data_IF_539982667474
#
_entry.id   IF_539982667474
#
_cell.length_a   1.000
_cell.length_b   1.000
_cell.length_c   1.000
_cell.angle_alpha   90.00
_cell.angle_beta   90.00
_cell.angle_gamma   90.00
#
_symmetry.space_group_name_H-M   'P 1'
#
loop_
_entity.id
_entity.type
_entity.pdbx_description
1 polymer ?
#
# COMPACT_ATOMS: atom_id res chain seq x y z
N UNK A 1 -6.45 8.91 0.21
CA UNK A 1 -7.38 8.20 1.22
C UNK A 1 -8.95 8.93 0.19
N UNK A 2 -9.73 7.96 -0.31
CA UNK A 2 -10.88 8.77 -1.04
C UNK A 2 -11.84 9.72 -0.57
N UNK A 3 -12.08 9.61 0.98
CA UNK A 3 -12.34 10.65 2.26
C UNK A 3 -12.75 12.16 1.48
N UNK A 4 -11.32 12.15 1.24
CA UNK A 4 -11.31 14.04 0.45
C UNK A 4 -11.92 14.05 -0.52
N UNK A 5 -12.61 13.36 -1.90
CA UNK A 5 -13.68 13.45 -2.75
C UNK A 5 -15.20 14.15 -2.19
N UNK A 6 -15.34 13.33 -0.55
CA UNK A 6 -16.89 13.19 -0.12
C UNK A 6 -17.86 12.75 -0.99
N UNK A 7 -18.69 13.04 -1.20
CA UNK A 7 -19.56 12.19 -2.20
C UNK A 7 -19.80 12.84 -3.56
N UNK A 8 -18.96 13.72 -3.99
CA UNK A 8 -18.60 13.88 -5.20
C UNK A 8 -17.95 13.60 -6.46
N UNK A 9 -18.84 12.75 -7.41
CA UNK A 9 -17.85 11.87 -8.36
C UNK A 9 -17.21 12.91 -9.32
N UNK A 10 -17.53 13.84 -9.51
CA UNK A 10 -17.01 15.14 -10.31
C UNK A 10 -15.46 15.45 -9.67
N UNK A 11 -15.36 15.23 -8.57
CA UNK A 11 -14.10 15.42 -7.82
C UNK A 11 -13.13 14.90 -8.33
N UNK A 12 -13.30 13.43 -8.68
CA UNK A 12 -12.59 12.72 -9.07
C UNK A 12 -11.67 12.97 -9.90
N UNK A 13 -12.44 13.87 -11.49
CA UNK A 13 -11.87 14.32 -12.33
C UNK A 13 -10.57 15.82 -12.10
N UNK A 14 -11.51 16.33 -10.93
CA UNK A 14 -11.33 17.74 -10.58
C UNK A 14 -9.63 17.52 -10.47
N UNK A 15 -9.20 16.67 -9.41
CA UNK A 15 -8.28 15.93 -9.04
C UNK A 15 -7.10 15.54 -9.93
N UNK A 16 -8.08 14.66 -10.42
CA UNK A 16 -6.71 14.45 -11.91
C UNK A 16 -6.50 15.54 -12.91
N UNK A 17 -7.42 16.17 -13.00
CA UNK A 17 -6.64 17.25 -13.79
C UNK A 17 -5.36 18.04 -12.92
N UNK A 18 -6.09 18.02 -11.59
CA UNK A 18 -4.50 18.74 -10.90
C UNK A 18 -3.35 17.96 -10.31
N UNK A 19 -3.40 16.74 -11.49
CA UNK A 19 -2.19 16.15 -11.19
C UNK A 19 -2.58 15.03 -10.07
N UNK A 20 -3.40 14.38 -9.24
CA UNK A 20 -3.40 13.17 -8.38
C UNK A 20 -3.95 12.21 -9.62
N UNK A 21 -2.72 11.17 -8.99
CA UNK A 21 -2.93 9.98 -9.96
C UNK A 21 -2.63 9.10 -9.57
N UNK A 22 -2.79 8.41 -7.96
CA UNK A 22 -2.94 7.53 -7.19
C UNK A 22 -4.11 7.63 -5.72
N UNK A 23 -4.89 6.71 -5.63
CA UNK A 23 -5.98 7.09 -4.36
C UNK A 23 -6.33 5.50 -3.61
N UNK A 24 -5.92 6.00 -2.28
CA UNK A 24 -6.68 4.71 -1.88
C UNK A 24 -7.99 4.78 -1.25
N UNK A 25 -8.65 4.01 -1.40
CA UNK A 25 -10.22 3.80 -1.34
C UNK A 25 -10.75 4.15 -0.12
N UNK A 26 -9.97 3.47 0.97
CA UNK A 26 -10.20 3.73 2.42
C UNK A 26 -9.08 4.33 3.49
N UNK A 27 -9.09 4.44 4.73
CA UNK A 27 -8.05 4.89 5.64
C UNK A 27 -8.48 3.68 6.93
N UNK A 28 -8.09 2.83 7.17
CA UNK A 28 -8.50 1.84 8.48
C UNK A 28 -10.03 1.94 9.13
N UNK A 29 -10.66 2.67 8.69
CA UNK A 29 -12.09 2.71 8.72
C UNK A 29 -13.26 3.05 8.15
N UNK A 30 -14.03 2.56 8.43
CA UNK A 30 -15.08 2.51 7.08
C UNK A 30 -15.24 4.53 6.53
N UNK A 31 -15.64 4.56 5.09
CA UNK A 31 -15.89 5.64 4.83
C UNK A 31 -16.83 5.46 3.83
N UNK A 32 -17.49 6.26 2.58
CA UNK A 32 -18.89 6.48 2.13
C UNK A 32 -18.31 5.12 1.17
N UNK A 33 -17.33 4.76 0.50
CA UNK A 33 -16.91 4.22 -0.55
C UNK A 33 -16.61 2.31 -0.44
N UNK A 34 -16.07 2.49 0.95
CA UNK A 34 -15.28 1.23 1.29
C UNK A 34 -15.08 0.84 3.10
N UNK A 35 -14.81 -0.06 3.52
CA UNK A 35 -14.26 -0.02 5.29
C UNK A 35 -12.36 -0.34 4.91
N UNK A 36 -11.89 0.31 5.99
CA UNK A 36 -10.72 -0.23 5.95
C UNK A 36 -10.68 -1.30 7.16
N UNK A 37 -9.10 -1.54 7.16
CA UNK A 37 -8.53 -2.84 7.54
C UNK A 37 -8.93 -2.53 9.60
N UNK A 38 -8.52 -2.18 10.07
CA UNK A 38 -9.43 -1.56 11.44
C UNK A 38 -10.78 -1.25 11.56
N UNK A 39 -11.65 -1.66 10.83
CA UNK A 39 -12.53 -1.21 11.10
C UNK A 39 -13.89 -2.82 11.78
N UNK A 40 -14.28 -2.83 12.79
CA UNK A 40 -14.98 -4.45 13.51
C UNK A 40 -15.24 -4.96 12.12
N UNK A 41 -16.01 -4.14 11.43
CA UNK A 41 -16.96 -4.78 10.41
C UNK A 41 -16.91 -4.28 9.07
N UNK A 42 -15.90 -5.46 8.06
CA UNK A 42 -15.87 -4.88 6.57
C UNK A 42 -16.62 -5.05 6.26
N UNK A 43 -17.52 -4.41 5.44
CA UNK A 43 -18.79 -3.85 5.02
C UNK A 43 -18.86 -4.43 3.50
N UNK A 44 -17.32 -4.08 2.43
CA UNK A 44 -17.39 -4.29 1.15
C UNK A 44 -17.54 -3.16 0.71
N UNK A 45 -17.32 -3.09 -0.52
CA UNK A 45 -17.38 -2.08 -1.92
C UNK A 45 -19.05 -1.33 -1.31
N UNK A 46 -18.72 -0.24 -1.57
CA UNK A 46 -20.73 0.53 -1.35
C UNK A 46 -20.82 0.84 -3.02
N UNK A 47 -22.21 0.96 -3.01
CA UNK A 47 -22.58 1.08 -4.64
C UNK A 47 -22.09 2.58 -5.02
N UNK A 48 -22.05 3.47 -4.17
CA UNK A 48 -21.41 5.12 -4.84
C UNK A 48 -19.93 4.14 -4.75
N UNK A 49 -18.94 3.84 -3.95
CA UNK A 49 -17.59 3.40 -3.96
C UNK A 49 -17.35 2.89 -5.45
N UNK A 50 -18.58 1.93 -5.78
CA UNK A 50 -18.39 1.24 -7.66
C UNK A 50 -18.33 2.55 -8.54
N UNK A 51 -19.14 3.49 -8.05
CA UNK A 51 -19.27 4.83 -9.14
C UNK A 51 -17.62 5.37 -9.15
N UNK A 52 -17.61 5.73 -7.98
CA UNK A 52 -16.39 6.33 -7.55
C UNK A 52 -14.97 5.45 -8.38
N UNK A 53 -14.83 4.16 -8.18
CA UNK A 53 -13.86 3.70 -8.80
C UNK A 53 -13.93 3.40 -10.44
N UNK A 54 -15.49 3.53 -11.09
CA UNK A 54 -15.54 3.77 -12.55
C UNK A 54 -14.91 4.94 -13.23
N UNK A 55 -15.28 6.23 -12.10
CA UNK A 55 -14.62 7.26 -12.71
C UNK A 55 -13.22 7.48 -12.57
N UNK A 56 -12.48 6.53 -11.39
CA UNK A 56 -10.99 6.62 -11.43
C UNK A 56 -10.61 5.69 -12.24
N UNK A 57 -11.17 4.97 -12.91
CA UNK A 57 -10.74 4.08 -13.98
C UNK A 57 -10.27 4.60 -15.53
N UNK A 58 -11.79 5.51 -15.05
CA UNK A 58 -11.95 6.71 -16.79
C UNK A 58 -10.83 7.19 -16.75
N UNK A 59 -10.59 7.97 -15.57
CA UNK A 59 -9.35 9.15 -16.07
C UNK A 59 -8.17 8.73 -15.70
N UNK A 60 -7.93 7.20 -15.08
CA UNK A 60 -6.64 6.31 -15.34
C UNK A 60 -5.97 7.13 -13.35
N UNK A 61 -6.70 7.03 -12.65
CA UNK A 61 -6.31 6.92 -11.44
C UNK A 61 -5.79 5.26 -11.25
N UNK A 62 -4.91 5.41 -10.04
CA UNK A 62 -4.45 4.08 -9.74
C UNK A 62 -5.19 4.08 -8.29
N UNK A 63 -6.16 3.05 -8.11
CA UNK A 63 -7.04 2.42 -6.89
C UNK A 63 -5.83 1.72 -6.17
N UNK A 64 -5.75 2.32 -4.77
CA UNK A 64 -5.23 1.41 -3.46
C UNK A 64 -5.54 1.25 -2.53
N UNK A 65 -5.17 0.33 -2.59
CA UNK A 65 -6.28 -1.09 -1.41
C UNK A 65 -5.21 -0.90 0.19
N UNK A 66 -3.83 -0.51 -0.16
CA UNK A 66 -3.22 -0.64 1.47
C UNK A 66 -3.98 -0.86 2.71
N UNK A 67 -4.60 0.47 3.06
CA UNK A 67 -5.36 0.34 4.20
C UNK A 67 -6.62 -0.05 4.22
N UNK A 68 -7.24 -0.88 3.29
CA UNK A 68 -8.55 -1.48 2.99
C UNK A 68 -8.78 -3.24 3.11
N UNK A 69 -9.57 -3.19 3.86
CA UNK A 69 -10.25 -4.33 4.81
C UNK A 69 -9.96 -5.30 3.38
N UNK A 70 -10.13 -6.83 4.04
CA UNK A 70 -10.08 -7.57 2.80
C UNK A 70 -11.71 -7.79 2.32
N UNK A 71 -12.62 -7.84 2.77
CA UNK A 71 -14.01 -8.54 1.89
C UNK A 71 -14.12 -6.73 1.10
N UNK A 72 -13.49 -5.87 1.75
CA UNK A 72 -13.76 -4.50 0.68
C UNK A 72 -12.89 -4.18 -0.32
N UNK A 73 -11.30 -5.24 -0.13
CA UNK A 73 -10.24 -5.81 -0.97
C UNK A 73 -10.80 -6.48 -2.50
N UNK A 74 -11.41 -7.33 -1.67
CA UNK A 74 -11.82 -8.33 -2.65
C UNK A 74 -12.78 -7.89 -3.78
N UNK A 75 -14.02 -7.08 -2.99
CA UNK A 75 -15.17 -5.96 -3.90
C UNK A 75 -14.76 -5.19 -5.26
N UNK A 76 -13.82 -4.40 -4.10
CA UNK A 76 -12.83 -3.54 -5.88
C UNK A 76 -12.23 -4.33 -6.46
N UNK A 77 -11.45 -5.54 -6.24
CA UNK A 77 -10.33 -6.56 -7.24
C UNK A 77 -11.32 -7.27 -8.64
N UNK A 78 -12.80 -7.55 -8.10
CA UNK A 78 -13.67 -7.63 -8.54
C UNK A 78 -14.62 -6.85 -9.18
N UNK A 79 -14.53 -5.25 -9.09
CA UNK A 79 -15.06 -4.43 -9.81
C UNK A 79 -14.58 -3.80 -10.46
N UNK A 80 -13.29 -3.43 -10.23
CA UNK A 80 -12.19 -2.26 -11.05
C UNK A 80 -11.93 -3.11 -12.86
N UNK A 81 -11.68 -2.25 -13.52
CA UNK A 81 -11.68 -2.30 -14.97
C UNK A 81 -10.09 -2.18 -15.24
N UNK A 82 -9.24 -1.61 -14.61
CA UNK A 82 -8.14 -1.26 -14.01
C UNK A 82 -7.11 -2.12 -12.95
N UNK A 83 -6.01 -2.67 -13.31
CA UNK A 83 -4.89 -2.66 -12.26
C UNK A 83 -5.14 -2.01 -11.09
N UNK A 84 -4.93 -2.75 -10.01
CA UNK A 84 -5.46 -2.29 -8.37
C UNK A 84 -3.44 -1.86 -7.72
N UNK A 85 -3.57 -1.58 -6.42
CA UNK A 85 -2.24 -1.36 -6.15
C UNK A 85 -2.62 -1.72 -4.36
N UNK A 86 -1.83 -2.29 -3.86
CA UNK A 86 -1.58 -2.15 -2.78
C UNK A 86 -0.06 -1.53 -2.38
N UNK A 87 -0.34 -0.45 -2.65
CA UNK A 87 0.85 0.74 -2.38
C UNK A 87 2.04 0.24 -1.35
N UNK A 88 1.84 0.04 -0.41
CA UNK A 88 2.38 -0.17 0.67
C UNK A 88 1.79 -2.20 2.12
N UNK A 89 2.62 -2.42 1.86
CA UNK A 89 2.22 -3.90 2.84
C UNK A 89 2.94 -4.56 3.19
N UNK A 90 2.94 -5.15 4.10
CA UNK A 90 3.99 -6.34 4.93
C UNK A 90 2.92 -7.67 4.50
N UNK A 91 3.80 -9.02 4.48
CA UNK A 91 3.25 -10.25 4.23
C UNK A 91 2.72 -10.47 5.84
N UNK A 92 1.41 -11.18 5.80
CA UNK A 92 1.08 -11.43 7.45
C UNK A 92 1.40 -12.51 7.77
N UNK A 93 2.23 -13.75 6.61
CA UNK A 93 2.80 -14.93 6.64
C UNK A 93 4.76 -14.78 7.63
N UNK A 94 4.91 -13.35 7.44
CA UNK A 94 6.30 -12.80 8.69
C UNK A 94 5.78 -12.61 9.79
N UNK A 95 4.39 -11.60 10.13
CA UNK A 95 4.08 -11.17 11.22
C UNK A 95 2.25 -10.86 10.81
N UNK A 96 2.16 -11.65 11.97
CA UNK A 96 0.36 -11.40 12.25
C UNK A 96 -0.01 -10.03 12.82
N UNK A 97 -0.59 -8.85 11.62
CA UNK A 97 -1.03 -7.59 12.05
C UNK A 97 -2.14 -7.25 10.71
N UNK A 98 -2.77 -6.76 11.76
CA UNK A 98 -3.93 -6.25 10.96
C UNK A 98 -3.80 -5.29 9.58
N UNK A 99 -2.87 -5.00 9.96
CA UNK A 99 -2.20 -4.33 8.33
C UNK A 99 -1.62 -4.83 7.51
N UNK A 100 -0.99 -5.83 8.00
CA UNK A 100 -0.94 -7.41 7.26
C UNK A 100 -1.16 -7.96 6.23
N UNK A 101 -0.74 -8.15 4.73
CA UNK A 101 -1.92 -8.90 3.87
C UNK A 101 -1.83 -10.52 4.21
N UNK A 102 -2.47 -11.17 4.11
CA UNK A 102 -2.53 -12.58 4.23
C UNK A 102 -1.65 -13.17 2.59
N UNK A 103 -1.10 -14.53 2.53
CA UNK A 103 -0.95 -15.09 1.12
C UNK A 103 -2.22 -14.69 0.07
N UNK A 104 -3.42 -15.40 0.43
CA UNK A 104 -4.65 -15.12 -0.39
C UNK A 104 -4.70 -13.46 -1.12
N UNK A 105 -4.46 -12.70 0.26
CA UNK A 105 -4.78 -11.50 -0.42
C UNK A 105 -4.14 -10.65 -1.34
N UNK A 106 -2.93 -11.19 -1.12
CA UNK A 106 -1.51 -10.89 -2.26
C UNK A 106 -1.67 -11.40 -3.41
N UNK A 107 -1.89 -12.86 -3.78
CA UNK A 107 -2.61 -13.63 -4.67
C UNK A 107 -3.77 -13.49 -5.31
N UNK A 108 -4.85 -12.72 -4.75
CA UNK A 108 -5.66 -12.31 -5.01
C UNK A 108 -5.56 -10.96 -5.94
N UNK A 109 -4.59 -10.19 -5.20
CA UNK A 109 -4.01 -8.47 -6.40
C UNK A 109 -4.00 -9.15 -7.58
N UNK A 110 -2.49 -9.90 -7.02
CA UNK A 110 -1.95 -10.65 -8.51
C UNK A 110 -3.05 -11.14 -9.73
N UNK A 111 -2.93 -11.76 -9.08
CA UNK A 111 -4.27 -12.63 -10.60
C UNK A 111 -4.97 -12.08 -10.99
N UNK A 112 -5.74 -10.74 -10.62
CA UNK A 112 -5.96 -9.49 -11.51
C UNK A 112 -5.57 -8.90 -11.59
N UNK A 113 -3.95 -8.85 -12.06
CA UNK A 113 -3.05 -8.05 -12.59
C UNK A 113 -3.02 -6.63 -11.72
N UNK A 114 -2.69 -6.87 -10.77
CA UNK A 114 -2.73 -5.79 -9.52
C UNK A 114 -1.10 -5.48 -9.43
N UNK A 115 -0.60 -4.77 -8.05
CA UNK A 115 0.62 -4.93 -7.56
C UNK A 115 0.64 -4.52 -6.37
N UNK A 116 1.88 -5.03 -5.92
CA UNK A 116 2.10 -5.05 -4.34
C UNK A 116 3.62 -4.51 -3.91
N UNK A 117 3.46 -2.89 -3.42
CA UNK A 117 4.82 -2.42 -2.92
C UNK A 117 4.76 -2.79 -1.79
N UNK A 118 6.00 -3.44 -1.29
CA UNK A 118 6.27 -3.68 0.11
C UNK A 118 6.60 -2.62 0.96
N UNK A 119 6.30 -2.82 2.49
CA UNK A 119 7.06 -1.48 3.07
C UNK A 119 7.52 -1.92 3.97
N UNK A 120 8.60 -1.22 4.48
CA UNK A 120 9.62 -1.37 5.63
C UNK A 120 9.19 -0.89 7.03
N UNK A 121 7.51 -0.31 7.02
CA UNK A 121 7.41 -0.15 8.36
C UNK A 121 7.79 -0.80 9.59
N UNK A 122 8.52 -0.85 10.53
CA UNK A 122 9.13 -1.65 11.42
C UNK A 122 7.74 -2.09 12.26
N UNK A 123 6.40 -1.96 12.52
CA UNK A 123 5.95 -2.17 13.21
C UNK A 123 5.03 -3.69 12.61
N UNK A 124 5.40 -3.46 10.74
CA UNK A 124 4.82 -4.59 10.39
C UNK A 124 5.60 -5.72 9.96
N UNK A 125 7.00 -5.20 10.45
CA UNK A 125 7.52 -6.17 9.91
C UNK A 125 8.12 -7.40 11.06
N UNK A 126 8.46 -8.62 10.71
CA UNK A 126 8.81 -9.82 11.37
C UNK A 126 9.85 -9.49 12.65
N UNK A 127 10.49 -8.73 12.78
CA UNK A 127 11.76 -8.52 14.23
C UNK A 127 11.26 -7.14 14.98
N UNK A 128 10.05 -6.56 14.17
CA UNK A 128 9.51 -4.87 14.80
C UNK A 128 10.51 -4.12 14.86
N UNK A 129 10.86 -3.06 15.86
CA UNK A 129 11.94 -2.33 15.99
C UNK A 129 13.01 -2.86 15.84
N UNK A 130 13.47 -4.14 15.79
CA UNK A 130 15.11 -4.74 15.62
C UNK A 130 15.03 -4.80 13.90
N UNK A 131 14.22 -4.51 13.25
CA UNK A 131 14.41 -5.22 11.57
C UNK A 131 15.30 -4.14 11.26
N UNK A 132 16.26 -4.30 10.42
CA UNK A 132 16.71 -3.58 9.39
C UNK A 132 16.84 -3.77 7.78
N UNK A 133 17.18 -2.97 6.71
CA UNK A 133 17.28 -2.99 5.75
C UNK A 133 17.47 -4.49 4.55
N UNK A 134 18.21 -5.64 5.69
CA UNK A 134 18.02 -6.78 5.09
C UNK A 134 16.64 -8.22 5.12
N UNK A 135 16.23 -7.60 6.82
CA UNK A 135 14.58 -7.59 6.80
C UNK A 135 13.67 -7.17 5.96
N UNK A 136 13.65 -6.03 5.59
CA UNK A 136 12.98 -5.72 4.22
C UNK A 136 13.21 -6.04 3.06
N UNK A 137 14.38 -6.78 2.53
CA UNK A 137 14.84 -7.40 1.52
C UNK A 137 14.06 -8.79 1.49
N UNK A 138 14.33 -9.47 2.89
CA UNK A 138 13.67 -10.57 3.31
C UNK A 138 11.69 -10.72 2.76
N UNK A 139 11.29 -9.39 3.46
CA UNK A 139 9.79 -9.17 3.30
C UNK A 139 9.59 -9.14 1.69
N UNK A 140 10.37 -8.49 0.67
CA UNK A 140 10.31 -8.63 -0.59
C UNK A 140 10.23 -9.81 -1.15
N UNK A 141 11.53 -10.79 -0.72
CA UNK A 141 11.64 -11.90 -1.65
C UNK A 141 10.77 -12.60 -1.53
N UNK A 142 10.00 -12.84 0.21
CA UNK A 142 8.77 -13.61 0.30
C UNK A 142 7.53 -12.82 -0.71
N UNK A 143 7.51 -11.81 -0.72
CA UNK A 143 6.25 -11.33 -1.80
C UNK A 143 6.90 -12.22 -3.34
N UNK A 144 7.55 -11.76 -3.64
CA UNK A 144 8.10 -12.45 -4.98
C UNK A 144 7.87 -13.37 -5.21
N UNK A 145 8.21 -14.17 -3.81
CA UNK A 145 8.42 -16.10 -4.02
C UNK A 145 6.98 -16.59 -4.33
N UNK A 146 6.00 -15.40 -3.42
CA UNK A 146 4.57 -15.80 -3.84
C UNK A 146 3.54 -15.63 -5.06
N UNK A 147 3.81 -14.51 -5.40
CA UNK A 147 3.32 -14.16 -6.74
C UNK A 147 3.89 -13.68 -7.84
N UNK A 148 5.69 -13.54 -8.21
CA UNK A 148 6.31 -13.39 -9.41
C UNK A 148 6.83 -11.67 -9.16
N UNK A 149 8.08 -11.76 -9.68
CA UNK A 149 8.93 -9.98 -9.30
C UNK A 149 8.14 -9.38 -10.33
N UNK A 150 7.23 -9.34 -11.34
CA UNK A 150 7.03 -8.23 -11.87
C UNK A 150 5.66 -7.60 -11.31
N UNK A 151 5.39 -8.18 -10.15
CA UNK A 151 4.41 -7.56 -9.76
C UNK A 151 4.59 -6.95 -8.09
N UNK A 152 5.78 -6.92 -7.71
CA UNK A 152 6.60 -6.30 -6.57
C UNK A 152 7.09 -5.17 -6.92
N UNK A 153 7.11 -4.09 -5.98
CA UNK A 153 7.95 -3.01 -5.68
C UNK A 153 8.00 -2.71 -4.50
N UNK A 154 9.12 -1.48 -4.54
CA UNK A 154 9.80 -0.84 -3.15
C UNK A 154 8.32 0.15 -2.82
N UNK A 155 7.71 0.11 -1.28
CA UNK A 155 6.58 1.06 -1.25
C UNK A 155 6.78 1.20 0.45
N UNK A 156 7.86 2.55 0.71
CA UNK A 156 8.43 2.21 1.45
C UNK A 156 7.65 2.79 3.12
N UNK A 157 6.78 3.58 3.19
CA UNK A 157 5.73 4.16 3.86
C UNK A 157 6.28 4.97 5.14
N UNK A 158 7.58 6.06 3.89
CA UNK A 158 8.44 6.84 5.01
C UNK A 158 7.94 8.31 5.70
N UNK A 159 7.82 8.25 6.65
CA UNK A 159 7.22 9.27 7.97
C UNK A 159 8.22 10.03 8.17
N UNK A 160 9.35 10.62 7.04
CA UNK A 160 10.44 11.17 7.61
C UNK A 160 10.51 12.58 8.05
N UNK A 161 10.29 13.24 8.87
CA UNK A 161 10.53 14.67 9.64
C UNK A 161 8.54 14.93 9.82
N UNK A 162 7.89 13.97 10.13
CA UNK A 162 7.22 13.84 11.06
C UNK A 162 6.88 13.87 12.82
N UNK A 163 6.07 14.01 13.29
CA UNK A 163 6.35 14.34 14.34
C UNK A 163 5.35 12.94 15.81
N UNK A 164 5.54 13.06 17.19
CA UNK A 164 4.46 12.63 17.78
C UNK A 164 3.30 12.57 17.46
N UNK A 165 2.61 14.02 17.50
CA UNK A 165 1.36 14.53 16.56
C UNK A 165 1.08 13.85 16.04
N UNK A 166 1.66 13.62 14.18
CA UNK A 166 1.56 13.29 13.20
C UNK A 166 0.82 11.65 13.92
N UNK A 167 1.77 11.37 14.59
CA UNK A 167 1.87 9.49 14.82
C UNK A 167 0.52 9.33 15.68
N UNK A 168 0.29 9.92 16.66
CA UNK A 168 -1.04 10.42 17.03
C UNK A 168 -2.39 10.89 16.15
N UNK A 169 -2.15 11.39 15.19
CA UNK A 169 -3.47 11.61 14.70
C UNK A 169 -3.13 10.38 13.26
N UNK A 170 -2.20 9.56 13.02
CA UNK A 170 -2.97 8.45 11.51
C UNK A 170 -3.29 7.30 12.47
N UNK A 171 -2.80 7.40 14.32
CA UNK A 171 -3.18 6.15 14.99
C UNK A 171 -4.56 6.42 15.72
N UNK A 172 -5.49 7.63 15.63
CA UNK A 172 -6.62 7.66 15.67
C UNK A 172 -7.79 8.07 14.96
N UNK A 173 -9.04 6.76 14.85
CA UNK A 173 -10.15 7.43 13.96
C UNK A 173 -10.40 8.40 13.69
N UNK A 174 -10.15 9.41 12.05
CA UNK A 174 -10.21 10.57 11.67
C UNK A 174 -9.16 11.74 12.36
N UNK A 175 -8.53 11.26 12.87
CA UNK A 175 -7.13 12.03 14.06
C UNK A 175 -7.35 12.28 14.95
N UNK A 176 -8.79 12.01 15.18
CA UNK A 176 -9.23 12.12 17.01
C UNK A 176 -9.89 11.71 17.43
N UNK A 177 -10.53 10.85 16.80
CA UNK A 177 -10.96 9.79 17.72
C UNK A 177 -10.82 8.90 18.51
N UNK A 178 -11.20 7.09 18.68
CA UNK A 178 -10.54 6.30 19.08
C UNK A 178 -9.30 5.72 18.77
N UNK A 179 -8.39 5.32 19.46
CA UNK A 179 -7.34 4.75 19.04
C UNK A 179 -7.46 3.26 18.12
N UNK A 180 -6.93 3.37 17.30
CA UNK A 180 -6.90 2.34 16.29
C UNK A 180 -5.57 1.11 16.14
N UNK A 181 -4.61 1.60 16.72
CA UNK A 181 -3.44 1.04 16.93
C UNK A 181 -2.26 1.73 17.28
N UNK A 182 -1.44 0.63 18.22
CA UNK A 182 -0.39 1.31 18.59
C UNK A 182 0.70 0.64 18.28
N UNK A 183 1.54 1.73 17.33
CA UNK A 183 3.01 1.29 16.56
C UNK A 183 4.27 0.88 17.59
N UNK A 184 4.20 1.35 18.54
CA UNK A 184 5.50 1.62 19.54
C UNK A 184 6.19 2.31 19.23
N UNK A 185 7.41 2.91 19.96
CA UNK A 185 7.99 4.14 20.01
C UNK A 185 9.67 4.05 18.89
N UNK A 186 9.39 3.05 18.21
CA UNK A 186 10.63 2.57 17.16
C UNK A 186 10.29 2.47 15.73
N UNK A 187 9.68 3.31 15.14
CA UNK A 187 9.25 3.27 13.35
C UNK A 187 10.47 3.50 12.70
N UNK A 188 11.68 3.71 12.88
CA UNK A 188 12.83 3.49 11.84
C UNK A 188 13.35 2.14 11.85
N UNK A 189 13.92 2.02 10.24
CA UNK A 189 14.55 1.00 9.80
C UNK A 189 15.88 1.22 10.40
N UNK A 190 16.39 0.60 10.78
CA UNK A 190 18.27 0.03 10.82
C UNK A 190 18.63 0.06 9.64
N UNK A 191 19.63 1.09 9.14
CA UNK A 191 20.27 1.18 8.24
C UNK A 191 19.32 1.71 6.74
N UNK A 192 17.86 2.17 7.20
CA UNK A 192 17.30 3.24 6.57
C UNK A 192 16.61 4.08 6.63
N UNK A 193 17.01 4.68 7.73
CA UNK A 193 16.18 5.76 8.53
C UNK A 193 15.93 7.35 8.31
N UNK A 194 16.47 7.06 6.85
CA UNK A 194 16.68 8.48 6.28
C UNK A 194 16.35 8.15 4.91
N UNK A 195 15.54 8.88 3.85
CA UNK A 195 15.22 8.43 2.32
C UNK A 195 17.11 8.84 1.53
N UNK A 196 17.65 9.56 2.10
CA UNK A 196 18.76 9.58 1.80
C UNK A 196 19.73 7.89 2.06
N UNK A 197 19.60 6.91 2.54
CA UNK A 197 19.99 5.67 2.61
C UNK A 197 19.29 4.61 1.82
N UNK A 198 18.65 4.99 0.79
CA UNK A 198 17.67 4.40 -0.08
C UNK A 198 18.94 3.55 -0.77
N UNK A 199 20.50 3.92 -1.49
CA UNK A 199 21.47 3.14 -1.79
C UNK A 199 21.67 1.62 -0.91
N UNK A 200 21.64 1.93 0.59
CA UNK A 200 21.80 0.85 1.31
C UNK A 200 20.31 -0.65 1.13
N UNK A 201 19.40 0.04 1.05
CA UNK A 201 18.49 -1.41 -0.21
C UNK A 201 19.04 -1.69 -1.67
N UNK A 202 19.52 -1.80 -2.22
CA UNK A 202 20.29 -1.65 -3.59
C UNK A 202 21.54 -2.61 -2.70
N UNK A 203 22.38 -1.89 -1.37
CA UNK A 203 23.98 -2.74 -1.75
C UNK A 203 23.16 -4.26 -0.57
N UNK A 204 21.91 -4.31 -0.16
CA UNK A 204 21.17 -5.22 0.44
C UNK A 204 21.39 -6.61 0.05
N UNK A 205 20.54 -6.05 -1.77
CA UNK A 205 19.59 -6.95 -2.29
C UNK A 205 20.81 -7.39 -3.34
N UNK A 206 22.04 -6.50 -3.76
CA UNK A 206 23.09 -6.96 -4.12
C UNK A 206 24.13 -8.27 -3.64
N UNK A 207 23.83 -7.99 -1.99
CA UNK A 207 24.49 -8.60 -0.94
C UNK A 207 23.69 -9.97 -1.17
N UNK A 208 22.17 -10.19 -1.00
CA UNK A 208 21.56 -11.35 -1.20
C UNK A 208 21.69 -12.05 -2.51
N UNK A 209 22.31 -11.22 -3.22
CA UNK A 209 22.68 -12.18 -4.10
C UNK A 209 21.71 -12.11 -6.10
N UNK A 210 21.28 -10.79 -5.79
CA UNK A 210 20.11 -10.21 -6.68
C UNK A 210 20.82 -9.83 -8.01
N UNK A 211 20.52 -10.55 -9.05
CA UNK A 211 20.53 -10.07 -10.60
C UNK A 211 19.77 -8.41 -10.78
N UNK A 212 20.90 -7.56 -11.20
CA UNK A 212 21.20 -5.95 -11.09
C UNK A 212 19.62 -5.89 -12.24
N UNK A 213 19.12 -7.03 -13.23
CA UNK A 213 17.69 -6.80 -13.70
C UNK A 213 16.74 -7.20 -12.55
N UNK A 214 17.11 -7.96 -11.91
CA UNK A 214 15.67 -7.72 -10.55
C UNK A 214 15.70 -6.49 -9.88
N UNK A 215 16.70 -6.01 -9.16
CA UNK A 215 16.88 -5.13 -8.49
C UNK A 215 16.25 -3.83 -9.41
N UNK A 216 16.59 -3.35 -10.52
CA UNK A 216 15.96 -2.57 -11.59
C UNK A 216 14.38 -2.15 -11.27
N UNK A 217 13.92 -3.79 -11.75
CA UNK A 217 12.59 -3.72 -11.56
C UNK A 217 12.07 -4.01 -10.17
N UNK A 218 12.49 -4.28 -8.98
CA UNK A 218 11.65 -3.90 -7.80
C UNK A 218 11.97 -2.66 -7.67
N UNK A 219 13.21 -2.14 -7.67
CA UNK A 219 13.51 -0.39 -6.77
C UNK A 219 12.58 0.74 -7.86
N UNK A 220 11.68 0.21 -9.42
CA UNK A 220 10.77 0.94 -10.19
C UNK A 220 10.53 0.63 -11.55
N UNK A 221 11.00 -0.43 -11.76
CA UNK A 221 10.66 -0.43 -13.76
C UNK A 221 9.44 -1.01 -13.28
N UNK A 222 8.89 -1.77 -12.18
CA UNK A 222 7.71 -2.72 -12.18
C UNK A 222 6.47 -1.65 -11.77
N UNK A 223 7.17 -0.36 -11.40
CA UNK A 223 6.19 0.98 -10.87
C UNK A 223 5.83 1.38 -12.09
N UNK A 224 6.82 1.47 -12.97
CA UNK A 224 6.31 2.69 -14.54
C UNK A 224 5.83 1.74 -15.07
N UNK A 225 5.96 0.10 -15.57
CA UNK A 225 5.04 -0.64 -15.67
C UNK A 225 4.03 -0.66 -15.57
N UNK A 226 3.23 -0.93 -14.87
CA UNK A 226 2.00 -0.56 -14.09
C UNK A 226 1.28 0.84 -14.60
N UNK A 227 1.75 1.80 -13.62
CA UNK A 227 1.50 3.39 -13.95
C UNK A 227 1.06 3.30 -15.68
N UNK A 228 2.06 3.17 -16.45
CA UNK A 228 1.83 2.83 -17.90
C UNK A 228 0.15 2.34 -18.37
N UNK A 229 0.07 1.39 -17.57
CA UNK A 229 -1.35 0.66 -18.02
C UNK A 229 -2.60 1.48 -17.22
N UNK A 230 -2.37 2.25 -15.98
CA UNK A 230 -3.32 2.53 -15.79
C UNK A 230 -3.65 4.04 -16.19
N UNK A 231 -2.33 4.88 -16.13
CA UNK A 231 -2.63 6.34 -16.70
C UNK A 231 -3.08 6.82 -17.88
N UNK A 232 -3.64 7.74 -18.29
CA UNK A 232 -3.41 7.91 -19.94
C UNK A 232 -2.13 8.40 -20.43
N UNK A 233 -2.14 8.33 -21.59
CA UNK A 233 -0.50 8.56 -22.13
C UNK A 233 -0.49 9.59 -22.56
#
# INVERSE_FOLDING_TARGET
NSSGYGDHLEAVRLFADLGIRIVQVAYNTANSVACGCYETKDGGLTDFGRELIAEMNAVGVLVDLSHVGWKSTQDVVSWSKKPVAITHCAPAGLKNHPRNKTDEQLKLVADAGGFIGVTMFPAFLARGPKSGVEDYVEAIEYVINLIGEEQVGVGTDSTQGHDAEFFRWITHDKGCGRKLVDFGDVLELRDFERLGKFPNLTAAMEKRGWAARRIERVLGQNWISLLRQVWPA
#
